data_IF_975665050062
#
_entry.id   IF_975665050062
#
_cell.length_a   1.000
_cell.length_b   1.000
_cell.length_c   1.000
_cell.angle_alpha   90.00
_cell.angle_beta   90.00
_cell.angle_gamma   90.00
#
_symmetry.space_group_name_H-M   'P 1'
#
loop_
_entity.id
_entity.type
_entity.pdbx_description
1 polymer ?
#
# COMPACT_ATOMS: atom_id res chain seq x y z
N UNK A 1 13.00 16.92 1.76
CA UNK A 1 12.55 15.38 2.15
C UNK A 1 13.58 14.88 1.38
N UNK A 2 14.67 14.32 1.15
CA UNK A 2 14.71 13.01 0.22
C UNK A 2 14.26 11.93 0.00
N UNK A 3 13.63 11.98 -1.39
CA UNK A 3 13.15 10.82 -1.37
C UNK A 3 13.85 9.18 -0.98
N UNK A 4 13.05 8.32 -0.41
CA UNK A 4 13.74 7.27 0.15
C UNK A 4 14.87 6.26 -0.80
N UNK A 5 14.36 6.18 -2.10
CA UNK A 5 15.12 5.66 -2.91
C UNK A 5 16.67 6.12 -3.00
N UNK A 6 17.10 7.68 -2.39
CA UNK A 6 17.68 7.57 -2.88
C UNK A 6 18.58 7.98 -1.62
N UNK A 7 18.31 7.90 -0.24
CA UNK A 7 19.12 7.30 1.34
C UNK A 7 19.74 6.03 1.25
N UNK A 8 19.04 4.99 0.62
CA UNK A 8 19.43 3.52 1.24
C UNK A 8 18.71 2.79 0.57
N UNK A 9 19.01 1.55 0.45
CA UNK A 9 18.13 0.42 -0.41
C UNK A 9 17.02 0.00 1.01
N UNK A 10 15.96 -0.20 0.24
CA UNK A 10 14.84 -0.65 1.32
C UNK A 10 14.54 -1.30 2.15
N UNK A 11 15.16 -2.18 2.23
CA UNK A 11 15.46 -3.34 3.30
C UNK A 11 16.13 -2.78 4.27
N UNK A 12 16.90 -1.29 4.18
CA UNK A 12 17.75 -0.77 5.06
C UNK A 12 17.05 0.10 5.71
N UNK A 13 16.38 1.21 4.94
CA UNK A 13 15.51 2.84 5.13
C UNK A 13 14.21 2.21 6.28
N UNK A 14 13.28 0.90 5.96
CA UNK A 14 12.30 0.60 6.21
C UNK A 14 12.59 -0.15 7.35
N UNK A 15 13.59 -0.16 8.40
CA UNK A 15 13.74 -0.48 9.85
C UNK A 15 12.37 -0.61 10.70
N UNK A 16 12.42 -1.72 11.15
CA UNK A 16 10.90 -1.55 12.38
C UNK A 16 10.42 0.04 12.91
N UNK A 17 11.94 0.86 13.57
CA UNK A 17 11.12 2.38 13.59
C UNK A 17 10.66 3.41 12.71
N UNK A 18 11.37 3.22 11.24
CA UNK A 18 10.73 4.05 10.31
C UNK A 18 9.44 3.35 9.46
N UNK A 19 8.94 2.01 9.84
CA UNK A 19 7.80 1.53 9.58
C UNK A 19 6.81 2.05 10.22
N UNK A 20 7.02 2.00 11.30
CA UNK A 20 5.72 2.22 12.68
C UNK A 20 5.84 3.83 12.31
N UNK A 21 6.83 4.87 12.19
CA UNK A 21 6.17 6.01 11.87
C UNK A 21 6.00 6.64 10.70
N UNK A 22 5.88 5.93 9.69
CA UNK A 22 5.27 5.98 8.52
C UNK A 22 3.65 4.84 8.37
N UNK A 23 3.39 4.02 9.28
CA UNK A 23 2.29 3.38 9.40
C UNK A 23 1.39 4.41 10.70
N UNK A 24 1.84 4.69 11.19
CA UNK A 24 1.06 6.01 12.19
C UNK A 24 0.96 7.25 11.77
N UNK A 25 1.64 7.91 10.69
CA UNK A 25 1.49 9.16 9.92
C UNK A 25 0.00 9.43 9.37
N UNK A 26 -1.07 9.89 10.22
CA UNK A 26 -2.32 10.33 9.75
C UNK A 26 -2.49 10.64 8.01
N UNK A 27 -1.20 11.79 7.97
CA UNK A 27 -1.08 12.38 6.78
C UNK A 27 -0.76 11.38 5.49
N UNK A 28 -0.08 10.30 6.09
CA UNK A 28 0.50 9.24 4.79
C UNK A 28 -0.51 8.20 4.58
N UNK A 29 -1.44 8.13 5.63
CA UNK A 29 -2.77 7.12 5.12
C UNK A 29 -3.53 7.66 4.33
N UNK A 30 -3.71 8.81 5.18
CA UNK A 30 -4.52 9.63 3.87
C UNK A 30 -4.35 9.81 2.16
N UNK A 31 -2.81 9.96 2.18
CA UNK A 31 -2.37 9.90 0.62
C UNK A 31 -2.29 8.93 0.14
N UNK A 32 -2.17 7.68 0.83
CA UNK A 32 -2.10 6.14 0.39
C UNK A 32 -3.30 5.82 0.32
N UNK A 33 -4.51 6.28 0.93
CA UNK A 33 -5.90 5.63 0.42
C UNK A 33 -6.38 6.75 -0.78
N UNK A 34 -6.19 7.74 -0.61
CA UNK A 34 -6.17 8.01 -2.32
C UNK A 34 -5.82 7.93 -3.26
N UNK A 35 -4.25 7.59 -3.21
CA UNK A 35 -3.63 7.28 -4.42
C UNK A 35 -3.76 5.84 -4.66
N UNK A 36 -4.29 5.04 -3.58
CA UNK A 36 -5.28 3.92 -3.72
C UNK A 36 -6.48 3.41 -4.71
N UNK A 37 -7.25 4.29 -4.32
CA UNK A 37 -8.73 4.68 -4.96
C UNK A 37 -8.12 5.29 -6.12
N UNK A 38 -7.57 5.88 -6.47
CA UNK A 38 -6.96 6.20 -8.20
C UNK A 38 -6.71 4.93 -8.75
N UNK A 39 -5.77 4.53 -8.19
CA UNK A 39 -5.33 3.05 -8.64
C UNK A 39 -6.42 2.42 -9.27
N UNK A 40 -7.74 2.01 -8.29
CA UNK A 40 -8.90 1.17 -8.51
C UNK A 40 -9.49 2.01 -9.94
N UNK A 41 -9.80 3.20 -9.80
CA UNK A 41 -10.46 3.55 -10.67
C UNK A 41 -9.90 3.06 -12.09
N UNK A 42 -8.57 3.49 -11.97
CA UNK A 42 -7.35 3.42 -13.28
C UNK A 42 -7.55 1.58 -13.90
N UNK A 43 -7.93 1.23 -12.85
CA UNK A 43 -7.73 -0.46 -13.24
C UNK A 43 -9.16 -1.07 -14.20
N UNK A 44 -10.25 0.20 -14.09
CA UNK A 44 -11.25 0.32 -14.81
C UNK A 44 -11.88 -1.14 -15.20
N UNK A 45 -11.77 -2.15 -13.67
CA UNK A 45 -12.54 -3.35 -13.28
C UNK A 45 -14.40 -3.12 -13.60
N UNK A 46 -14.57 -4.12 -14.34
CA UNK A 46 -16.09 -4.11 -14.81
C UNK A 46 -17.00 -4.25 -13.54
N UNK A 47 -18.05 -3.19 -13.75
CA UNK A 47 -19.52 -2.69 -13.11
C UNK A 47 -19.73 -3.61 -13.13
N UNK A 48 -19.81 -4.83 -12.38
CA UNK A 48 -20.94 -6.18 -12.24
C UNK A 48 -21.17 -6.83 -11.16
N UNK A 49 -20.91 -6.14 -9.69
CA UNK A 49 -20.95 -6.53 -8.51
C UNK A 49 -19.90 -7.79 -8.13
N UNK A 50 -19.22 -7.52 -9.09
CA UNK A 50 -17.89 -9.09 -8.31
C UNK A 50 -16.84 -8.95 -8.02
N UNK A 51 -16.66 -9.21 -6.48
CA UNK A 51 -15.39 -9.29 -5.99
C UNK A 51 -14.06 -9.35 -7.06
N UNK A 52 -13.24 -9.19 -6.96
CA UNK A 52 -11.98 -9.46 -8.12
C UNK A 52 -10.76 -9.67 -6.87
N UNK A 53 -9.89 -10.86 -6.96
CA UNK A 53 -8.85 -11.27 -6.22
C UNK A 53 -7.55 -10.53 -7.12
N UNK A 54 -6.74 -9.27 -6.44
CA UNK A 54 -6.06 -8.45 -6.61
C UNK A 54 -4.46 -8.66 -6.02
N UNK A 55 -3.52 -8.57 -6.62
CA UNK A 55 -2.23 -8.36 -6.26
C UNK A 55 -1.45 -7.61 -5.99
N UNK A 56 -1.06 -6.90 -4.46
CA UNK A 56 -0.60 -6.04 -4.53
C UNK A 56 0.93 -6.01 -3.94
N UNK A 57 1.54 -5.48 -5.10
CA UNK A 57 3.10 -5.79 -5.22
C UNK A 57 3.63 -4.35 -4.51
N UNK A 58 4.70 -4.31 -3.25
CA UNK A 58 4.67 -3.26 -2.96
C UNK A 58 3.93 -3.06 -1.71
N UNK A 59 3.09 -3.93 -0.98
CA UNK A 59 2.19 -3.30 0.15
C UNK A 59 2.55 -3.11 1.19
N UNK A 60 3.83 -2.56 1.36
CA UNK A 60 3.94 -2.18 2.81
C UNK A 60 3.23 -2.96 3.61
N UNK A 61 2.80 -1.70 4.75
CA UNK A 61 2.15 -1.88 5.74
C UNK A 61 0.26 -1.94 5.25
N UNK A 62 -0.10 -2.62 4.23
CA UNK A 62 -1.35 -3.48 3.93
C UNK A 62 -2.42 -1.82 3.62
N UNK A 63 -1.87 -0.46 3.98
CA UNK A 63 -2.78 0.49 4.01
C UNK A 63 -3.66 0.48 2.64
N UNK A 64 -3.04 0.09 1.24
CA UNK A 64 -3.14 -0.10 0.32
C UNK A 64 -4.15 -1.23 -0.11
N UNK A 65 -4.18 -1.91 0.77
CA UNK A 65 -4.92 -3.19 1.10
C UNK A 65 -6.36 -3.17 1.91
N UNK A 66 -6.13 -1.90 2.75
CA UNK A 66 -7.55 -1.83 3.30
C UNK A 66 -8.35 -1.00 2.34
N UNK A 67 -7.79 -0.20 1.60
CA UNK A 67 -8.77 0.17 0.44
C UNK A 67 -9.18 -0.59 -0.36
N UNK A 68 -8.84 -1.93 -1.02
CA UNK A 68 -8.89 -2.81 -1.53
C UNK A 68 -9.75 -3.56 -1.18
N UNK A 69 -9.74 -3.79 0.25
CA UNK A 69 -11.15 -4.38 0.93
C UNK A 69 -12.28 -3.78 1.48
N UNK A 70 -12.25 -2.42 1.80
CA UNK A 70 -13.18 -1.65 1.79
C UNK A 70 -13.80 -1.43 0.27
N UNK A 71 -13.58 -1.36 -0.82
CA UNK A 71 -14.01 -1.40 -2.45
C UNK A 71 -14.66 -2.76 -2.38
N UNK A 72 -14.56 -4.13 -1.39
CA UNK A 72 -15.34 -5.17 -1.88
C UNK A 72 -14.20 -6.18 -2.57
N UNK A 73 -13.03 -5.74 -2.82
CA UNK A 73 -12.15 -7.13 -3.31
C UNK A 73 -11.12 -7.24 -2.27
N UNK A 74 -11.03 -8.79 -2.78
CA UNK A 74 -9.99 -9.70 -2.18
C UNK A 74 -8.39 -9.64 -2.47
N UNK A 75 -7.75 -9.39 -1.66
CA UNK A 75 -5.85 -8.87 -1.95
C UNK A 75 -4.93 -10.22 -1.51
N UNK A 76 -3.93 -10.20 -2.07
CA UNK A 76 -2.95 -10.61 -1.55
C UNK A 76 -1.96 -9.92 -1.56
N UNK A 77 -0.65 -9.62 -0.57
CA UNK A 77 -0.21 -8.78 -0.48
C UNK A 77 1.64 -9.41 -0.65
N UNK A 78 2.45 -8.36 -1.81
CA UNK A 78 4.02 -9.13 -1.47
C UNK A 78 4.68 -7.79 -1.11
N UNK A 79 5.82 -7.79 -0.29
CA UNK A 79 6.98 -6.75 -0.09
C UNK A 79 8.12 -7.51 0.32
N UNK A 80 9.08 -6.92 0.02
CA UNK A 80 10.41 -6.88 -0.22
C UNK A 80 10.89 -6.65 1.51
N UNK A 81 10.25 -5.84 1.91
CA UNK A 81 10.25 -5.38 3.35
C UNK A 81 9.98 -6.21 4.41
N UNK A 82 10.51 -7.58 5.25
CA UNK A 82 9.73 -7.94 6.17
C UNK A 82 9.17 -7.01 7.18
N UNK A 83 9.92 -5.93 7.31
CA UNK A 83 9.79 -4.92 9.03
C UNK A 83 8.21 -4.15 8.66
N UNK A 84 7.98 -4.25 7.15
CA UNK A 84 6.61 -3.60 6.47
C UNK A 84 5.64 -4.15 6.49
N UNK A 85 5.88 -6.08 6.43
CA UNK A 85 4.75 -7.32 6.77
C UNK A 85 4.37 -7.25 8.13
#
# INVERSE_FOLDING_TARGET
>A
MSRPEFQAPPEIFYNESEARKYTSSSRINEIQAKLSERALELLALPDDDVPRLLLDIGCGSGLSGETLTESGHQWIGLDISDSML
#
